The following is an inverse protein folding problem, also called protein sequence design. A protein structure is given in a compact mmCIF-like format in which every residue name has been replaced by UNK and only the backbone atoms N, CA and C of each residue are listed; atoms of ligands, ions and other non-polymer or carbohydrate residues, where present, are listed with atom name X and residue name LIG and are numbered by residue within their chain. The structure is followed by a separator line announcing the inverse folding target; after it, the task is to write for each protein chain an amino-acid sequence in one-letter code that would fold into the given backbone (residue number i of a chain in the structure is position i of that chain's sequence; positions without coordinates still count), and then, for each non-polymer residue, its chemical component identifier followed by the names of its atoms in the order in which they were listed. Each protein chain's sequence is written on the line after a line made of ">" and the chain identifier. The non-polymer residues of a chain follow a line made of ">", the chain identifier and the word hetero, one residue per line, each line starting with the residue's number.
data_IF_467797180409
#
_entry.id   IF_467797180409
#
_cell.length_a   1.000
_cell.length_b   1.000
_cell.length_c   1.000
_cell.angle_alpha   90.00
_cell.angle_beta   90.00
_cell.angle_gamma   90.00
#
_symmetry.space_group_name_H-M   'P 1'
#
loop_
_entity.id
_entity.type
_entity.pdbx_description
1 polymer ?
#
# COMPACT_ATOMS: atom_id res chain seq x y z
N UNK A 1 1.33 -5.51 -6.49
CA UNK A 1 -0.11 -5.66 -7.67
C UNK A 1 -1.50 -5.07 -6.59
N UNK A 2 -2.14 -4.49 -6.96
CA UNK A 2 -2.96 -4.52 -6.31
C UNK A 2 -4.09 -5.78 -5.84
N UNK A 3 -4.28 -5.84 -4.74
CA UNK A 3 -4.65 -6.84 -3.71
C UNK A 3 -5.84 -7.34 -3.85
N UNK A 4 -6.40 -8.22 -4.69
CA UNK A 4 -7.81 -8.43 -4.41
C UNK A 4 -8.39 -8.78 -3.25
N UNK A 5 -9.40 -8.59 -2.64
CA UNK A 5 -10.36 -9.11 -1.27
C UNK A 5 -11.52 -9.39 -1.67
N UNK A 6 -11.14 -10.77 -1.55
CA UNK A 6 -12.19 -12.17 -1.68
C UNK A 6 -13.40 -11.85 -1.48
N UNK A 7 -14.61 -12.64 -1.91
CA UNK A 7 -16.12 -12.03 -0.81
C UNK A 7 -16.66 -10.41 -1.37
N UNK A 8 -15.34 -9.66 -1.30
CA UNK A 8 -15.81 -7.98 -1.61
C UNK A 8 -15.43 -7.50 -2.91
N UNK A 9 -16.47 -6.70 -3.63
CA UNK A 9 -15.86 -5.58 -4.41
C UNK A 9 -14.61 -4.82 -4.98
N UNK A 10 -13.96 -5.06 -3.84
CA UNK A 10 -12.67 -4.39 -2.71
C UNK A 10 -11.15 -4.62 -3.85
N UNK A 11 -10.51 -3.78 -4.32
CA UNK A 11 -9.14 -4.13 -4.83
C UNK A 11 -8.29 -3.29 -3.57
N UNK A 12 -6.91 -3.45 -3.50
CA UNK A 12 -6.69 -3.06 -2.27
C UNK A 12 -5.33 -2.27 -3.03
N UNK A 13 -5.05 -1.13 -2.71
CA UNK A 13 -3.82 -0.66 -3.19
C UNK A 13 -2.46 -0.45 -2.39
N UNK A 14 -1.44 -1.38 -1.83
CA UNK A 14 -0.52 -1.51 -0.97
C UNK A 14 0.33 0.13 -1.21
N UNK A 15 0.46 0.80 -0.32
CA UNK A 15 1.54 1.86 -0.14
C UNK A 15 2.63 1.41 0.86
N UNK A 16 4.04 1.15 0.93
CA UNK A 16 4.53 1.21 2.02
C UNK A 16 4.22 2.46 3.24
N UNK A 17 4.68 1.59 4.68
CA UNK A 17 4.60 2.34 5.61
C UNK A 17 3.51 3.50 6.17
N UNK A 18 2.08 2.57 5.39
CA UNK A 18 0.84 3.22 5.80
C UNK A 18 0.13 1.64 6.08
N UNK A 19 0.19 0.86 7.16
CA UNK A 19 -0.38 -0.06 7.76
C UNK A 19 -0.41 -1.24 6.74
N UNK A 20 0.10 -1.22 5.58
CA UNK A 20 0.28 -2.19 4.53
C UNK A 20 0.32 -3.58 5.02
N UNK A 21 1.60 -3.79 5.58
CA UNK A 21 1.57 -5.44 6.00
C UNK A 21 0.32 -5.55 7.29
N UNK A 22 -0.11 -4.81 8.05
CA UNK A 22 -1.48 -5.06 8.68
C UNK A 22 -2.75 -5.72 7.54
N UNK A 23 -2.21 -4.86 6.74
CA UNK A 23 -3.92 -5.12 5.87
C UNK A 23 -3.72 -6.18 5.07
N UNK A 24 -2.74 -6.60 4.12
CA UNK A 24 -2.10 -7.44 4.04
C UNK A 24 -2.71 -8.80 4.53
N UNK A 25 -1.82 -8.60 5.77
CA UNK A 25 -2.31 -9.97 7.30
C UNK A 25 -3.80 -9.99 7.28
N UNK A 26 -4.56 -9.13 7.15
CA UNK A 26 -5.76 -9.54 7.13
C UNK A 26 -6.75 -10.07 6.42
N UNK A 27 -5.84 -9.89 4.81
CA UNK A 27 -6.52 -10.32 3.33
C UNK A 27 -6.34 -11.34 3.47
N UNK A 28 -5.00 -11.75 3.88
CA UNK A 28 -4.45 -13.12 3.58
C UNK A 28 -5.47 -13.82 4.61
N UNK A 29 -5.59 -13.68 5.93
CA UNK A 29 -6.45 -14.17 7.35
C UNK A 29 -7.75 -14.29 6.57
N UNK A 30 -7.94 -13.51 5.79
CA UNK A 30 -9.73 -13.52 5.19
C UNK A 30 -10.12 -14.35 4.10
N UNK A 31 -8.74 -14.89 3.49
CA UNK A 31 -8.95 -16.13 2.51
C UNK A 31 -8.61 -17.23 3.01
N UNK A 32 -8.81 -17.72 4.15
CA UNK A 32 -8.42 -18.82 4.88
C UNK A 32 -7.33 -19.43 5.15
N UNK A 33 -6.46 -18.15 5.43
CA UNK A 33 -5.41 -18.41 5.41
C UNK A 33 -5.15 -18.97 6.95
N UNK A 34 -4.12 -19.43 7.73
CA UNK A 34 -4.78 -20.05 9.24
C UNK A 34 -4.33 -18.63 10.40
N UNK A 35 -4.47 -18.81 11.08
CA UNK A 35 -4.56 -16.97 11.90
C UNK A 35 -3.46 -16.56 12.36
N UNK A 36 -2.99 -15.59 12.54
CA UNK A 36 -1.74 -15.16 13.06
C UNK A 36 -0.55 -15.83 12.62
N UNK A 37 -0.18 -16.94 12.31
CA UNK A 37 1.02 -17.73 12.66
C UNK A 37 1.80 -17.35 11.29
N UNK A 38 3.14 -16.79 11.38
CA UNK A 38 4.29 -16.87 10.15
C UNK A 38 4.22 -17.94 9.24
N UNK A 39 3.47 -17.58 7.99
CA UNK A 39 3.45 -18.95 6.93
C UNK A 39 5.07 -19.63 7.24
N UNK A 40 4.98 -20.64 7.30
CA UNK A 40 6.20 -21.50 7.35
C UNK A 40 6.49 -22.01 6.41
N UNK A 41 7.21 -22.04 5.80
CA UNK A 41 7.54 -22.98 4.51
C UNK A 41 7.85 -24.20 4.85
N UNK A 42 6.94 -24.94 4.45
CA UNK A 42 6.47 -26.40 4.90
C UNK A 42 7.96 -27.51 4.56
N UNK A 43 8.53 -27.12 3.71
CA UNK A 43 9.88 -27.73 3.05
C UNK A 43 10.92 -26.98 3.67
N UNK A 44 11.51 -25.96 4.47
CA UNK A 44 12.61 -25.39 4.93
C UNK A 44 12.14 -24.35 6.44
N UNK A 45 11.18 -24.49 7.14
CA UNK A 45 10.83 -24.35 8.36
C UNK A 45 11.28 -22.28 7.93
N UNK A 46 11.48 -21.73 7.33
CA UNK A 46 11.70 -20.36 7.27
C UNK A 46 9.96 -19.58 6.87
N UNK A 47 10.45 -18.34 7.24
CA UNK A 47 8.87 -17.13 7.27
C UNK A 47 9.49 -16.90 6.16
N UNK A 48 7.75 -16.76 5.35
CA UNK A 48 7.24 -16.62 4.70
C UNK A 48 7.05 -14.86 4.64
N UNK A 49 7.30 -13.88 4.58
CA UNK A 49 6.67 -12.29 4.75
C UNK A 49 5.83 -11.98 3.62
N UNK A 50 4.75 -11.48 4.38
CA UNK A 50 3.65 -10.82 3.71
C UNK A 50 3.86 -10.37 2.11
N UNK A 51 4.87 -9.31 2.58
CA UNK A 51 5.25 -8.56 1.40
C UNK A 51 6.18 -9.53 0.04
N UNK A 52 6.78 -10.99 -0.03
CA UNK A 52 7.13 -12.02 -0.78
C UNK A 52 5.53 -12.63 -1.32
N UNK A 53 4.37 -12.61 -0.83
CA UNK A 53 3.05 -13.15 -1.05
C UNK A 53 2.58 -12.07 -2.17
N UNK A 54 1.79 -10.56 -1.33
CA UNK A 54 1.55 -9.24 -2.13
C UNK A 54 2.77 -8.68 -1.90
N UNK A 55 3.40 -8.65 -3.33
CA UNK A 55 4.63 -7.49 -3.43
C UNK A 55 3.29 -5.85 -3.70
N UNK A 56 4.38 -4.92 -3.37
CA UNK A 56 4.25 -3.55 -3.39
C UNK A 56 4.84 -2.78 -4.48
N UNK A 57 4.68 -3.49 -6.23
CA UNK A 57 5.51 -2.76 -7.31
C UNK A 57 4.51 -1.27 -7.31
N UNK A 58 5.47 -0.30 -8.16
CA UNK A 58 5.05 1.16 -8.36
C UNK A 58 4.10 0.86 -9.80
N UNK A 59 3.23 1.56 -9.32
CA UNK A 59 1.89 1.82 -10.36
C UNK A 59 2.38 1.75 -11.75
N UNK A 60 3.41 2.80 -11.93
CA UNK A 60 3.94 2.40 -13.98
C UNK A 60 4.50 0.74 -13.98
N UNK A 61 4.63 0.06 -13.19
CA UNK A 61 4.75 -1.63 -13.97
C UNK A 61 3.47 -2.23 -13.43
N UNK A 62 2.51 -1.95 -13.69
CA UNK A 62 1.24 -2.96 -13.38
C UNK A 62 0.00 -2.23 -14.18
N UNK A 63 0.04 -0.41 -14.38
CA UNK A 63 -0.62 -0.13 -15.24
C UNK A 63 -1.28 -0.73 -16.10
N UNK A 64 -0.86 -1.25 -16.98
CA UNK A 64 -1.11 -2.19 -17.73
C UNK A 64 -1.64 -3.66 -17.72
N UNK A 65 -1.60 -3.79 -16.89
CA UNK A 65 -1.89 -5.27 -16.16
C UNK A 65 -3.41 -5.65 -15.63
N UNK A 66 -3.98 -4.48 -15.39
CA UNK A 66 -5.21 -4.77 -14.34
C UNK A 66 -6.43 -4.98 -15.31
N UNK A 67 -6.62 -6.64 -15.02
CA UNK A 67 -7.52 -7.07 -16.02
C UNK A 67 -8.65 -7.30 -14.97
N UNK A 68 -9.58 -6.81 -13.64
CA UNK A 68 -10.13 -6.37 -12.89
C UNK A 68 -11.33 -5.61 -13.08
N UNK A 69 -12.30 -5.90 -14.16
CA UNK A 69 -13.66 -5.13 -14.72
C UNK A 69 -14.37 -5.34 -13.14
N UNK A 70 -15.09 -3.76 -13.16
CA UNK A 70 -15.92 -3.92 -11.82
C UNK A 70 -15.99 -4.60 -10.53
N UNK A 71 -14.52 -3.98 -10.20
CA UNK A 71 -13.76 -3.59 -8.83
C UNK A 71 -13.74 -2.34 -8.25
N UNK A 72 -14.23 -1.97 -7.08
CA UNK A 72 -13.50 -0.71 -6.44
C UNK A 72 -12.46 -0.80 -6.16
N UNK A 73 -11.88 0.70 -6.28
CA UNK A 73 -10.50 1.09 -5.41
C UNK A 73 -10.25 1.25 -4.31
N UNK A 74 -9.47 0.49 -3.43
CA UNK A 74 -9.18 1.12 -2.04
C UNK A 74 -7.89 1.18 -1.65
N UNK A 75 -7.42 2.68 -1.35
CA UNK A 75 -6.20 2.54 -0.52
C UNK A 75 -6.27 3.26 0.42
N UNK A 76 -4.91 3.09 1.41
CA UNK A 76 -4.84 4.03 2.69
C UNK A 76 -3.64 4.88 2.19
N UNK A 77 -3.65 5.74 2.66
CA UNK A 77 -2.40 6.87 2.37
C UNK A 77 -2.18 7.40 4.03
N UNK A 78 -0.94 8.97 3.93
CA UNK A 78 -0.51 9.30 5.50
C UNK A 78 0.43 10.48 4.78
N UNK A 79 -0.15 11.33 5.95
CA UNK A 79 0.88 12.51 5.59
C UNK A 79 2.72 12.14 5.49
N UNK A 80 2.85 12.32 4.68
CA UNK A 80 4.52 11.63 4.16
C UNK A 80 5.37 12.19 5.46
N UNK A 81 5.35 13.50 5.77
CA UNK A 81 6.74 13.59 6.96
C UNK A 81 5.69 12.96 8.41
N UNK A 82 4.72 12.49 8.95
CA UNK A 82 4.43 11.54 9.81
C UNK A 82 5.01 10.11 9.30
N UNK A 83 4.63 9.91 7.95
CA UNK A 83 5.79 8.47 7.76
C UNK A 83 6.41 8.33 7.78
N UNK A 84 7.81 9.86 7.50
CA UNK A 84 9.17 9.16 7.36
C UNK A 84 9.42 8.81 8.52
N UNK A 85 9.26 8.64 10.13
CA UNK A 85 9.97 8.35 11.09
C UNK A 85 10.02 6.80 10.92
N UNK A 86 8.94 6.14 10.68
CA UNK A 86 8.61 4.83 10.55
C UNK A 86 9.28 4.69 9.59
N UNK A 87 9.73 4.78 8.42
CA UNK A 87 10.93 4.54 7.31
C UNK A 87 12.06 4.54 8.08
N UNK A 88 12.66 5.56 8.69
CA UNK A 88 13.91 5.34 9.37
C UNK A 88 14.21 4.83 10.17
N UNK A 89 13.48 4.60 11.03
CA UNK A 89 13.51 3.89 12.07
C UNK A 89 13.02 2.38 12.14
N UNK A 90 12.54 1.76 11.37
CA UNK A 90 12.71 0.37 10.57
C UNK A 90 13.74 0.26 9.66
N UNK A 91 14.44 1.31 8.78
CA UNK A 91 15.27 0.75 7.36
C UNK A 91 16.36 0.78 7.86
N UNK A 92 16.60 2.47 8.58
CA UNK A 92 17.70 3.00 8.51
C UNK A 92 18.27 2.57 10.14
N UNK A 93 17.62 2.66 11.67
CA UNK A 93 18.61 2.54 12.58
C UNK A 93 18.14 1.32 12.70
N UNK A 94 17.16 0.64 12.97
CA UNK A 94 16.51 -0.87 13.20
C UNK A 94 17.67 -2.32 11.99
N UNK A 95 17.27 -2.26 10.52
CA UNK A 95 17.74 -3.05 9.75
C UNK A 95 19.02 -2.61 9.39
N UNK A 96 19.63 -1.62 9.30
CA UNK A 96 21.04 -1.32 8.76
C UNK A 96 20.89 -1.12 7.59
N UNK A 97 19.73 -1.21 6.58
CA UNK A 97 19.63 -1.13 5.40
C UNK A 97 20.81 -0.58 4.76
N UNK A 98 21.28 0.71 4.78
CA UNK A 98 22.46 1.09 4.06
C UNK A 98 23.66 0.33 4.37
N UNK A 99 23.80 -0.02 5.24
CA UNK A 99 25.11 -0.80 5.51
C UNK A 99 25.30 -2.27 5.39
N UNK A 100 23.78 -2.68 5.77
CA UNK A 100 24.03 -4.10 4.78
C UNK A 100 23.71 -4.44 3.69
N UNK A 101 23.15 -2.98 2.57
CA UNK A 101 22.70 -3.84 1.36
C UNK A 101 23.46 -2.49 0.77
N UNK A 102 23.86 -1.93 0.39
CA UNK A 102 23.66 -0.42 0.21
C UNK A 102 25.66 0.17 0.28
N UNK A 103 26.47 -0.46 0.96
CA UNK A 103 27.45 0.39 1.87
C UNK A 103 28.15 1.09 0.52
N UNK A 104 29.01 0.37 -0.12
CA UNK A 104 29.55 0.87 -1.53
C UNK A 104 28.88 2.20 -2.17
N UNK A 105 27.48 1.84 -2.81
CA UNK A 105 27.17 3.09 -2.96
C UNK A 105 26.58 4.29 -2.76
N UNK A 106 26.71 4.05 -1.27
CA UNK A 106 26.32 5.04 0.15
C UNK A 106 27.60 5.62 -0.24
N UNK A 107 28.92 4.95 0.08
CA UNK A 107 30.39 5.42 0.24
C UNK A 107 30.97 6.22 -1.10
N UNK A 108 30.65 5.58 -2.34
CA UNK A 108 31.09 5.98 -3.46
C UNK A 108 30.32 7.24 -3.77
N UNK A 109 29.14 7.93 -3.02
CA UNK A 109 28.59 9.19 -3.32
C UNK A 109 29.06 10.03 -1.44
N UNK A 110 30.27 9.86 -0.98
CA UNK A 110 30.35 10.65 0.08
C UNK A 110 29.48 10.43 0.91
N UNK A 111 28.53 9.90 1.66
CA UNK A 111 27.79 9.50 2.35
C UNK A 111 28.04 8.36 3.36
N UNK A 112 27.81 8.51 4.56
CA UNK A 112 27.46 7.82 5.61
C UNK A 112 26.44 6.80 5.53
N UNK A 113 26.66 5.19 5.93
CA UNK A 113 25.56 4.38 6.13
C UNK A 113 24.65 4.62 7.30
N UNK A 114 25.48 5.09 8.35
CA UNK A 114 24.45 5.41 9.54
C UNK A 114 24.65 7.13 9.54
N UNK A 115 23.34 7.57 8.84
CA UNK A 115 23.00 9.35 9.23
C UNK A 115 22.53 9.76 10.47
N UNK A 116 22.55 11.19 10.95
CA UNK A 116 21.43 11.43 11.53
C UNK A 116 20.14 11.58 10.84
N UNK A 117 19.26 11.58 11.24
CA UNK A 117 17.51 12.09 10.69
C UNK A 117 17.77 12.83 9.85
N UNK A 118 18.29 13.94 10.29
CA UNK A 118 18.83 15.50 9.61
C UNK A 118 19.36 15.49 7.72
N UNK A 119 20.93 14.69 8.22
CA UNK A 119 21.50 14.42 7.07
C UNK A 119 20.75 13.46 6.48
N UNK A 120 20.09 12.19 6.62
CA UNK A 120 19.25 11.42 5.62
C UNK A 120 18.09 11.80 5.39
N UNK A 121 16.98 13.01 5.75
CA UNK A 121 16.49 13.91 5.49
C UNK A 121 16.65 14.65 4.02
N UNK A 122 17.69 15.35 4.18
CA UNK A 122 18.34 16.54 3.66
C UNK A 122 18.93 15.67 2.18
N UNK A 123 19.47 14.64 2.22
CA UNK A 123 19.95 13.92 1.14
C UNK A 123 19.17 12.23 0.85
N UNK A 124 17.72 12.70 1.59
CA UNK A 124 16.99 11.26 0.80
C UNK A 124 17.02 10.68 -0.41
N UNK A 125 17.17 12.08 -1.44
CA UNK A 125 17.30 11.25 -2.77
C UNK A 125 18.56 10.57 -3.15
N UNK A 126 19.50 11.19 -2.83
CA UNK A 126 20.66 10.44 -3.14
C UNK A 126 20.76 9.04 -2.25
N UNK A 127 20.24 8.91 -1.33
CA UNK A 127 20.20 7.58 -0.53
C UNK A 127 19.21 6.56 -1.15
N UNK A 128 18.23 7.34 -1.83
CA UNK A 128 17.24 6.49 -2.88
C UNK A 128 17.88 6.02 -3.89
N UNK A 129 18.68 6.88 -4.87
CA UNK A 129 19.54 6.88 -5.40
C UNK A 129 20.75 5.30 -5.34
N UNK A 130 21.03 5.30 -4.48
CA UNK A 130 22.14 4.33 -4.09
C UNK A 130 21.32 3.11 -3.39
N UNK A 131 20.70 2.94 -2.42
CA UNK A 131 19.62 1.63 -2.16
C UNK A 131 18.33 1.42 -2.66
N UNK A 132 18.35 0.42 -2.60
CA UNK A 132 17.06 -0.20 -3.54
C UNK A 132 15.82 -0.17 -1.92
N UNK A 133 16.09 -0.23 -0.87
CA UNK A 133 15.45 -0.41 0.31
C UNK A 133 14.88 0.89 0.26
N UNK A 134 15.76 1.71 0.61
CA UNK A 134 15.36 3.58 0.39
C UNK A 134 14.48 4.24 -0.36
N UNK A 135 14.76 2.83 -1.76
CA UNK A 135 14.14 4.08 -2.58
C UNK A 135 12.64 3.18 -3.05
N UNK A 136 12.36 2.19 -2.46
CA UNK A 136 11.12 1.96 -2.06
C UNK A 136 10.13 2.51 -0.62
N UNK A 137 10.92 1.92 0.60
CA UNK A 137 10.13 2.60 1.38
C UNK A 137 9.75 4.01 2.08
N UNK A 138 10.53 5.26 1.13
CA UNK A 138 10.42 6.13 1.41
C UNK A 138 10.20 6.82 -0.01
N UNK A 139 9.83 6.50 -0.74
CA UNK A 139 9.06 6.57 -2.21
C UNK A 139 8.02 7.70 -2.11
N UNK A 140 7.48 8.69 -2.69
CA UNK A 140 6.39 9.11 -2.88
C UNK A 140 4.77 8.31 -3.21
N UNK A 141 3.74 8.06 -2.54
CA UNK A 141 2.91 7.59 -2.23
C UNK A 141 2.32 7.78 -4.11
N UNK A 142 1.98 8.76 -4.58
CA UNK A 142 2.20 9.07 -6.17
C UNK A 142 2.95 7.92 -6.69
N UNK A 143 4.13 7.23 -6.17
CA UNK A 143 4.74 6.43 -6.89
C UNK A 143 3.99 5.20 -6.50
N UNK A 144 3.04 4.70 -5.69
CA UNK A 144 2.63 3.31 -5.66
C UNK A 144 1.14 3.59 -6.46
N UNK A 145 0.48 4.43 -5.86
CA UNK A 145 -1.42 4.92 -6.47
C UNK A 145 -1.38 5.61 -7.79
N UNK A 146 -0.16 6.65 -8.32
CA UNK A 146 -0.50 7.37 -9.38
C UNK A 146 -1.20 8.96 -8.87
N UNK A 147 -0.78 9.19 -9.84
CA UNK A 147 -1.25 10.95 -9.75
C UNK A 147 -3.31 10.96 -9.90
N UNK A 148 -3.92 10.25 -10.08
CA UNK A 148 -5.26 10.44 -10.10
C UNK A 148 -6.22 9.52 -9.06
N UNK A 149 -6.54 10.59 -7.72
CA UNK A 149 -7.26 10.39 -6.75
C UNK A 149 -8.31 9.82 -7.11
N UNK A 150 -9.20 10.19 -8.18
CA UNK A 150 -10.33 9.70 -8.58
C UNK A 150 -10.67 8.38 -9.22
N UNK A 151 -9.51 7.78 -9.27
CA UNK A 151 -9.46 6.48 -9.44
C UNK A 151 -9.98 5.62 -8.46
N UNK A 152 -10.00 5.90 -7.37
CA UNK A 152 -10.40 5.15 -6.05
C UNK A 152 -11.19 5.43 -5.44
N UNK A 153 -12.48 4.32 -5.42
CA UNK A 153 -13.98 4.88 -4.81
C UNK A 153 -13.84 5.43 -3.31
N UNK A 154 -12.88 4.75 -2.94
CA UNK A 154 -12.13 5.32 -1.24
C UNK A 154 -10.98 5.63 -1.15
N UNK A 155 -10.31 6.45 -0.58
CA UNK A 155 -9.29 6.79 0.46
C UNK A 155 -9.36 7.12 1.51
N UNK A 156 -8.57 6.11 2.61
CA UNK A 156 -8.71 6.44 3.77
C UNK A 156 -7.11 6.78 4.44
N UNK A 157 -6.82 7.78 4.97
CA UNK A 157 -5.96 8.24 5.87
C UNK A 157 -5.58 7.19 6.91
N UNK A 158 -4.44 7.02 7.20
CA UNK A 158 -3.74 6.15 8.18
C UNK A 158 -4.70 5.90 9.78
N UNK A 159 -5.53 7.24 10.13
CA UNK A 159 -5.81 7.50 11.28
C UNK A 159 -7.25 6.81 10.64
N UNK A 160 -7.83 6.31 9.75
CA UNK A 160 -8.85 5.94 9.19
C UNK A 160 -9.10 4.09 8.81
N UNK A 161 -8.27 3.35 9.79
CA UNK A 161 -8.28 2.31 9.69
C UNK A 161 -9.74 1.31 10.08
N UNK A 162 -10.01 2.04 11.26
CA UNK A 162 -11.37 0.88 11.43
C UNK A 162 -12.69 1.35 10.88
N UNK A 163 -12.74 2.59 9.93
CA UNK A 163 -13.85 2.87 8.85
C UNK A 163 -13.52 1.78 7.89
N UNK A 164 -11.97 1.66 7.11
CA UNK A 164 -11.80 1.01 5.97
C UNK A 164 -12.08 -0.81 6.56
N UNK A 165 -11.89 -0.68 8.05
CA UNK A 165 -12.29 -2.23 8.66
C UNK A 165 -14.20 -2.45 8.71
N UNK A 166 -14.73 -1.55 8.72
CA UNK A 166 -16.28 -1.25 8.69
C UNK A 166 -16.70 -1.81 7.47
N UNK A 167 -15.94 -0.65 6.31
CA UNK A 167 -16.05 -0.89 5.11
C UNK A 167 -16.31 -2.40 4.79
N UNK A 168 -15.34 -3.06 5.37
CA UNK A 168 -14.99 -4.47 4.69
C UNK A 168 -16.01 -5.42 5.25
N UNK A 169 -16.25 -4.66 6.29
CA UNK A 169 -17.58 -6.10 7.42
C UNK A 169 -18.72 -5.53 6.75
N UNK A 170 -19.01 -4.43 6.14
CA UNK A 170 -20.44 -4.30 5.26
C UNK A 170 -20.51 -5.02 4.15
N UNK A 171 -19.82 -5.85 3.72
CA UNK A 171 -19.82 -6.72 2.96
C UNK A 171 -20.24 -8.19 3.34
N UNK A 172 -20.45 -8.12 4.60
CA UNK A 172 -20.49 -9.26 5.24
C UNK A 172 -19.77 -10.25 5.29
N UNK A 173 -18.07 -9.94 5.13
CA UNK A 173 -17.16 -10.10 5.44
C UNK A 173 -16.15 -10.55 7.02
N UNK A 174 -16.39 -11.78 7.40
CA UNK A 174 -15.33 -11.55 8.59
C UNK A 174 -13.90 -10.71 9.02
N UNK A 175 -13.85 -9.27 8.14
CA UNK A 175 -12.50 -8.71 8.21
C UNK A 175 -11.99 -8.15 10.03
N UNK A 176 -10.79 -8.71 9.74
CA UNK A 176 -9.85 -7.82 11.18
C UNK A 176 -8.68 -7.27 10.82
N UNK A 177 -8.36 -5.80 11.08
CA UNK A 177 -7.11 -4.98 10.49
C UNK A 177 -6.32 -4.91 11.78
N UNK A 178 -5.80 -6.57 12.48
CA UNK A 178 -4.96 -5.95 13.77
C UNK A 178 -4.13 -4.90 13.95
N UNK A 179 -4.58 -4.01 15.05
CA UNK A 179 -4.24 -2.81 15.71
C UNK A 179 -2.75 -2.62 16.30
N UNK A 180 -1.85 -3.74 15.45
CA UNK A 180 -0.68 -3.53 16.26
C UNK A 180 0.05 -2.00 16.45
N UNK A 181 -0.17 -1.13 17.22
CA UNK A 181 0.23 -0.05 17.50
C UNK A 181 2.05 0.36 17.46
N UNK A 182 2.29 0.46 16.12
CA UNK A 182 3.91 0.72 16.02
C UNK A 182 3.73 2.56 16.31
N UNK A 183 3.16 2.61 17.53
CA UNK A 183 3.43 4.16 17.47
C UNK A 183 5.11 4.34 17.59
N UNK A 184 6.04 4.43 16.31
CA UNK A 184 7.69 5.35 15.93
C UNK A 184 6.89 6.51 17.13
N UNK A 185 7.77 6.52 18.23
CA UNK A 185 7.97 7.40 19.09
C UNK A 185 7.62 9.00 18.70
N UNK A 186 6.82 9.94 18.99
CA UNK A 186 7.08 11.45 17.85
C UNK A 186 8.42 12.28 18.22
N UNK A 187 9.40 11.67 18.75
CA UNK A 187 10.63 12.38 19.27
C UNK A 187 11.10 12.34 17.72
N UNK A 188 11.20 11.57 16.69
CA UNK A 188 11.68 11.66 15.55
C UNK A 188 11.52 12.95 14.75
N UNK A 189 10.09 13.48 14.54
CA UNK A 189 9.62 14.57 14.23
C UNK A 189 9.81 15.94 14.75
N UNK A 190 10.49 15.50 16.09
CA UNK A 190 10.66 16.83 16.36
C UNK A 190 12.04 17.03 16.33
N UNK A 191 12.84 15.88 16.28
CA UNK A 191 14.49 15.95 15.61
C UNK A 191 14.61 16.78 14.43
N UNK A 192 13.60 16.57 13.79
CA UNK A 192 13.54 17.21 12.31
C UNK A 192 14.36 18.82 12.52
N UNK A 193 15.14 19.52 11.60
CA UNK A 193 15.87 21.18 11.67
C UNK A 193 14.86 21.50 10.66
N UNK A 194 14.25 22.54 10.97
CA UNK A 194 13.93 23.39 9.55
C UNK A 194 14.14 23.35 8.09
N UNK A 195 15.40 22.79 8.25
CA UNK A 195 15.78 22.47 6.58
C UNK A 195 15.53 21.42 6.04
N UNK A 196 15.96 20.37 6.85
CA UNK A 196 15.74 18.69 7.20
C UNK A 196 13.99 18.55 6.10
N UNK A 197 12.73 19.54 7.37
CA UNK A 197 11.45 19.50 7.27
C UNK A 197 11.27 20.24 5.48
N UNK A 198 11.79 21.22 5.68
CA UNK A 198 11.87 21.76 3.76
C UNK A 198 12.26 20.49 3.14
N UNK A 199 13.25 19.76 2.57
CA UNK A 199 13.76 19.15 1.91
C UNK A 199 13.12 18.18 1.62
N UNK A 200 12.44 17.46 3.39
CA UNK A 200 11.00 16.71 2.92
C UNK A 200 10.01 17.10 2.15
N UNK A 201 9.72 18.58 2.64
CA UNK A 201 8.51 19.12 1.87
C UNK A 201 8.16 18.73 0.39
N UNK A 202 9.24 19.44 0.44
CA UNK A 202 9.69 20.00 -1.57
C UNK A 202 9.51 17.96 -2.36
N UNK A 203 10.43 17.02 -1.58
CA UNK A 203 11.06 15.80 -1.92
C UNK A 203 8.90 15.02 -1.66
N UNK A 204 8.51 15.39 -0.97
CA UNK A 204 6.93 14.87 -1.24
C UNK A 204 5.90 15.87 -1.74
N UNK A 205 6.66 16.76 -2.49
CA UNK A 205 5.20 18.17 -2.66
C UNK A 205 4.11 17.38 -4.07
N UNK A 206 4.27 16.25 -4.26
CA UNK A 206 4.12 15.54 -5.54
C UNK A 206 2.47 15.05 -4.64
N UNK A 207 3.16 14.40 -3.28
CA UNK A 207 1.95 13.83 -2.50
C UNK A 207 1.17 14.64 -1.72
N UNK A 208 1.87 15.72 -1.33
CA UNK A 208 1.00 16.57 -0.80
C UNK A 208 -0.57 17.30 -2.04
N UNK A 209 0.23 17.78 -3.15
CA UNK A 209 -0.29 18.13 -4.42
C UNK A 209 -1.66 17.14 -4.41
N UNK A 210 -1.63 15.84 -4.73
CA UNK A 210 -2.39 14.76 -5.17
C UNK A 210 -3.16 14.21 -4.44
N UNK A 211 -2.84 14.18 -2.74
CA UNK A 211 -3.49 13.36 -1.83
C UNK A 211 -3.68 13.89 -0.62
N UNK A 212 -2.99 15.50 -0.68
CA UNK A 212 -3.40 15.79 0.85
C UNK A 212 -4.60 16.72 1.32
N UNK A 213 -5.59 16.70 0.42
CA UNK A 213 -7.24 16.56 0.88
C UNK A 213 -7.11 15.05 1.95
N UNK A 214 -7.08 13.99 1.80
CA UNK A 214 -7.21 12.95 2.81
C UNK A 214 -6.17 13.06 3.62
N UNK A 215 -5.17 13.65 3.67
CA UNK A 215 -4.28 13.41 4.72
C UNK A 215 -5.05 14.60 6.07
N UNK A 216 -4.89 13.52 7.30
CA UNK A 216 -5.92 14.07 8.71
C UNK A 216 -5.39 14.96 9.09
N UNK A 217 -5.71 16.31 9.70
CA UNK A 217 -4.41 17.00 9.81
C UNK A 217 -4.00 16.72 11.22
N UNK A 218 -2.79 17.15 11.65
CA UNK A 218 -1.78 16.41 12.78
C UNK A 218 -3.10 16.76 13.71
N UNK A 219 -2.80 15.24 14.89
CA UNK A 219 -3.55 15.35 15.95
C UNK A 219 -3.66 16.29 17.00
N UNK A 220 -4.88 16.68 17.87
CA UNK A 220 -4.15 17.96 18.89
C UNK A 220 -3.53 17.49 19.71
N UNK A 221 -2.12 18.88 19.88
CA UNK A 221 -1.03 18.01 20.65
C UNK A 221 0.21 18.68 19.96
N UNK A 222 -0.16 18.16 18.23
CA UNK A 222 1.02 18.12 17.52
C UNK A 222 1.66 19.77 16.78
N UNK A 223 2.64 20.15 17.53
CA UNK A 223 3.04 21.70 17.31
C UNK A 223 3.99 21.04 15.82
N UNK A 224 3.28 21.33 15.20
CA UNK A 224 4.23 21.99 13.55
C UNK A 224 5.20 23.00 13.63
N UNK A 225 6.46 22.56 13.99
CA UNK A 225 7.36 23.70 13.75
C UNK A 225 6.69 24.37 12.50
N UNK A 226 6.54 25.62 12.57
CA UNK A 226 6.38 26.38 11.18
C UNK A 226 4.72 26.55 11.12
N UNK A 227 4.25 27.24 12.04
CA UNK A 227 2.70 28.03 11.40
C UNK A 227 3.53 29.70 11.48
N UNK A 228 4.15 29.74 9.96
CA UNK A 228 4.38 31.34 9.52
C UNK A 228 3.28 31.54 8.31
N UNK A 229 2.47 32.40 8.40
CA UNK A 229 1.47 32.44 6.78
C UNK A 229 0.18 32.03 6.98
N UNK A 230 -0.70 32.63 8.15
CA UNK A 230 -1.98 33.27 7.46
C UNK A 230 -1.79 34.77 8.47
N UNK A 231 -1.92 35.57 7.48
CA UNK A 231 -1.47 36.77 7.78
C UNK A 231 -2.92 37.54 7.47
N UNK A 232 -3.81 37.84 8.15
CA UNK A 232 -5.35 38.58 8.05
C UNK A 232 -5.15 39.27 6.59
N UNK A 233 -6.06 39.33 5.85
CA UNK A 233 -6.59 40.55 5.26
C UNK A 233 -8.09 40.01 5.00
N UNK A 234 -8.97 40.78 6.04
CA UNK A 234 -9.68 41.23 6.01
C UNK A 234 -9.77 42.35 6.83
N UNK A 235 -10.04 43.76 5.48
CA UNK A 235 -10.91 45.10 5.51
C UNK A 235 -11.11 46.04 4.65
N UNK A 236 -11.81 46.36 4.34
CA UNK A 236 -12.08 47.22 3.24
C UNK A 236 -11.81 46.90 1.82
N UNK A 237 -12.52 47.57 0.99
CA UNK A 237 -13.52 48.71 0.53
C UNK A 237 -14.82 47.93 -0.24
N UNK A 238 -15.76 48.45 0.10
CA UNK A 238 -17.02 48.83 -0.86
C UNK A 238 -16.73 49.64 -1.85
N UNK A 239 -16.73 49.98 -3.05
CA UNK A 239 -17.97 50.63 -3.74
C UNK A 239 -17.45 50.17 -5.49
N UNK A 240 -18.68 50.03 -6.33
CA UNK A 240 -19.09 50.58 -7.24
C UNK A 240 -18.42 50.40 -8.68
N UNK A 241 -18.96 49.57 -9.80
CA UNK A 241 -19.20 50.21 -10.46
C UNK A 241 -19.66 49.04 -11.50
N UNK A 242 -20.71 49.11 -12.35
CA UNK A 242 -21.59 48.46 -13.55
C UNK A 242 -20.84 47.80 -14.91
N UNK A 243 -21.23 46.81 -15.07
CA UNK A 243 -21.33 46.02 -16.88
C UNK A 243 -20.62 46.13 -17.90
N UNK A 244 -21.14 45.20 -19.10
CA UNK A 244 -21.85 44.51 -19.44
C UNK A 244 -21.09 42.98 -19.79
N UNK A 245 -22.23 42.39 -19.95
CA UNK A 245 -21.68 40.96 -20.56
C UNK A 245 -21.48 41.26 -22.07
N UNK A 246 -20.67 40.29 -22.42
CA UNK A 246 -20.34 40.00 -24.08
C UNK A 246 -20.59 38.31 -23.57
N UNK A 247 -21.66 37.68 -24.77
CA UNK A 247 -22.36 36.37 -25.29
C UNK A 247 -21.31 35.86 -26.39
N UNK A 248 -21.47 34.72 -26.66
CA UNK A 248 -20.57 33.89 -27.02
C UNK A 248 -20.59 33.85 -28.46
N UNK A 249 -18.86 33.05 -29.24
CA UNK A 249 -18.97 32.88 -30.44
C UNK A 249 -18.71 31.39 -30.43
N UNK A 250 -19.37 30.83 -31.02
CA UNK A 250 -19.30 29.31 -31.86
C UNK A 250 -18.57 29.08 -33.10
N UNK A 251 -18.20 28.57 -33.07
CA UNK A 251 -17.42 28.02 -34.63
C UNK A 251 -16.76 26.50 -34.37
N UNK A 252 -17.67 25.35 -34.36
CA UNK A 252 -18.08 24.68 -34.98
C UNK A 252 -17.12 23.69 -36.19
N UNK A 253 -17.44 22.52 -36.56
CA UNK A 253 -16.50 21.27 -37.37
C UNK A 253 -14.80 21.83 -37.83
N UNK A 254 -14.28 20.87 -37.53
CA UNK A 254 -14.30 19.64 -38.87
C UNK A 254 -12.93 18.68 -38.35
N UNK A 255 -13.10 17.26 -38.55
CA UNK A 255 -12.33 16.39 -38.61
C UNK A 255 -11.84 16.46 -40.05
N UNK A 256 -10.71 15.69 -40.49
CA UNK A 256 -10.59 14.38 -40.61
C UNK A 256 -9.38 13.74 -40.70
N UNK A 257 -9.22 12.13 -39.97
CA UNK A 257 -8.66 11.54 -39.88
C UNK A 257 -7.16 11.24 -41.30
N UNK A 258 -6.37 11.15 -40.84
CA UNK A 258 -5.66 10.48 -41.67
C UNK A 258 -4.90 8.84 -41.39
N UNK A 259 -5.02 8.17 -42.20
CA UNK A 259 -4.69 6.77 -42.45
C UNK A 259 -3.26 5.98 -42.90
N UNK A 260 -2.36 5.65 -42.06
CA UNK A 260 -1.31 4.78 -42.69
C UNK A 260 -1.07 3.47 -41.83
N UNK A 261 -1.26 2.44 -41.84
CA UNK A 261 -0.90 1.36 -42.90
C UNK A 261 0.32 0.64 -42.37
N UNK A 262 0.62 0.02 -41.64
CA UNK A 262 2.03 -1.46 -42.13
C UNK A 262 3.02 -1.45 -42.05
N UNK A 263 3.51 -2.13 -40.64
CA UNK A 263 4.41 -3.27 -41.43
C UNK A 263 4.96 -4.09 -40.08
N UNK A 264 4.63 -5.50 -40.10
CA UNK A 264 5.06 -6.67 -39.34
C UNK A 264 6.57 -6.23 -39.38
N UNK A 265 6.93 -6.94 -37.82
CA UNK A 265 7.97 -8.00 -37.84
C UNK A 265 8.06 -8.73 -36.68
N UNK A 266 8.09 -10.29 -37.29
CA UNK A 266 8.01 -11.11 -36.41
C UNK A 266 9.40 -11.64 -36.08
N UNK A 267 9.59 -12.21 -34.61
CA UNK A 267 10.61 -13.05 -33.97
C UNK A 267 9.67 -14.18 -33.06
N UNK A 268 10.56 -15.45 -32.98
CA UNK A 268 9.74 -16.47 -32.02
C UNK A 268 10.79 -16.12 -30.69
N UNK A 269 10.16 -17.03 -29.77
CA UNK A 269 10.91 -17.22 -28.39
C UNK A 269 10.25 -17.54 -26.91
N UNK A 270 9.49 -18.90 -27.91
CA UNK A 270 9.37 -20.27 -25.97
C UNK A 270 8.87 -19.47 -25.40
N UNK A 271 8.24 -19.66 -24.33
CA UNK A 271 7.65 -19.95 -22.90
C UNK A 271 6.58 -19.88 -22.51
N UNK A 272 5.95 -21.50 -22.49
CA UNK A 272 4.76 -22.08 -21.88
C UNK A 272 4.82 -21.93 -20.94
N UNK A 273 4.07 -21.45 -20.26
CA UNK A 273 3.40 -21.88 -18.69
C UNK A 273 2.07 -21.70 -18.92
N UNK A 274 1.24 -23.08 -18.87
CA UNK A 274 -0.14 -22.79 -18.99
C UNK A 274 -0.78 -22.55 -17.31
N UNK A 275 -1.66 -22.05 -17.22
CA UNK A 275 -2.42 -21.58 -15.71
C UNK A 275 -3.73 -22.21 -16.21
N UNK A 276 -3.82 -23.45 -15.39
CA UNK A 276 -5.18 -23.72 -15.74
C UNK A 276 -6.17 -23.18 -14.82
N UNK A 277 -6.75 -22.68 -15.82
CA UNK A 277 -8.22 -22.15 -14.71
C UNK A 277 -9.30 -22.62 -14.53
N UNK A 278 -9.91 -22.85 -13.40
CA UNK A 278 -11.28 -24.12 -13.13
C UNK A 278 -12.25 -23.09 -13.61
N UNK A 279 -13.42 -23.58 -14.83
CA UNK A 279 -14.69 -23.25 -15.36
C UNK A 279 -15.34 -23.80 -14.18
N UNK A 280 -16.29 -22.65 -13.71
CA UNK A 280 -17.74 -23.47 -13.13
C UNK A 280 -18.57 -24.02 -13.83
N UNK A 281 -19.14 -25.19 -13.55
CA UNK A 281 -20.56 -25.88 -13.05
C UNK A 281 -21.17 -26.36 -14.71
N UNK A 282 -21.02 -27.46 -14.42
CA UNK A 282 -22.64 -28.08 -15.09
C UNK A 282 -23.26 -29.37 -14.56
N UNK A 283 -24.56 -29.33 -13.62
CA UNK A 283 -25.01 -29.81 -12.50
C UNK A 283 -26.25 -30.81 -13.22
N UNK A 284 -26.07 -32.16 -13.21
CA UNK A 284 -26.53 -33.30 -13.67
C UNK A 284 -26.44 -34.36 -13.31
N UNK A 285 -27.34 -34.91 -12.11
CA UNK A 285 -27.55 -36.25 -11.44
C UNK A 285 -26.60 -37.70 -11.14
N UNK A 286 -27.18 -38.44 -10.66
CA UNK A 286 -27.56 -38.75 -9.14
C UNK A 286 -26.97 -40.05 -8.32
N UNK A 287 -27.25 -39.85 -6.95
CA UNK A 287 -27.11 -40.69 -5.99
C UNK A 287 -26.59 -42.51 -6.14
N UNK A 288 -25.28 -42.41 -5.33
CA UNK A 288 -25.09 -43.72 -5.05
C UNK A 288 -24.78 -43.79 -3.30
N UNK A 289 -26.09 -44.84 -2.64
CA UNK A 289 -25.07 -45.01 -1.60
C UNK A 289 -24.07 -45.72 -1.38
N UNK A 290 -23.56 -45.27 -0.19
CA UNK A 290 -22.37 -46.13 0.39
C UNK A 290 -22.94 -46.35 1.92
N UNK A 291 -23.25 -47.35 2.49
CA UNK A 291 -22.95 -47.99 3.80
C UNK A 291 -22.23 -47.96 4.95
N UNK A 292 -22.80 -47.55 5.81
CA UNK A 292 -21.67 -47.27 6.80
C UNK A 292 -21.85 -48.30 7.88
N UNK A 293 -20.65 -48.99 7.77
CA UNK A 293 -21.40 -50.38 9.03
C UNK A 293 -20.17 -49.40 10.32
N UNK A 294 -20.51 -49.39 11.23
CA UNK A 294 -20.62 -49.11 12.69
C UNK A 294 -20.20 -50.71 13.08
N UNK A 295 -18.99 -50.50 14.26
CA UNK A 295 -18.35 -51.55 15.32
C UNK A 295 -17.70 -50.14 16.22
N UNK A 296 -19.22 -50.97 17.03
CA UNK A 296 -18.82 -51.05 18.95
C UNK A 296 -18.09 -51.24 18.98
N UNK A 297 -17.16 -51.18 19.93
CA UNK A 297 -16.26 -51.62 21.10
C UNK A 297 -16.52 -51.13 22.41
N UNK A 298 -16.78 -52.79 23.09
CA UNK A 298 -17.40 -52.56 24.80
C UNK A 298 -16.09 -52.19 25.61
N UNK A 299 -16.29 -51.91 27.08
CA UNK A 299 -15.56 -51.75 27.94
C UNK A 299 -15.02 -53.32 28.61
N UNK A 300 -14.47 -53.37 29.45
CA UNK A 300 -13.79 -53.84 30.61
C UNK A 300 -12.18 -53.99 30.72
N UNK A 301 -11.53 -53.44 31.36
CA UNK A 301 -11.28 -53.83 32.82
C UNK A 301 -9.92 -55.23 33.33
N UNK A 302 -9.04 -54.74 33.83
CA UNK A 302 -8.93 -55.74 34.73
C UNK A 302 -7.14 -56.68 34.68
N UNK A 303 -6.30 -56.02 35.61
CA UNK A 303 -5.36 -56.82 36.14
C UNK A 303 -4.29 -57.66 35.38
N UNK A 304 -3.08 -57.40 36.12
CA UNK A 304 -2.16 -58.34 36.74
C UNK A 304 -1.09 -58.28 35.93
N UNK A 305 0.58 -58.74 35.87
CA UNK A 305 1.03 -58.45 37.20
C UNK A 305 2.50 -58.81 36.87
N UNK A 306 3.80 -58.92 37.13
CA UNK A 306 4.65 -59.47 37.42
C UNK A 306 5.81 -59.26 36.08
N UNK A 307 6.90 -59.46 36.03
CA UNK A 307 7.82 -59.89 36.51
C UNK A 307 9.39 -59.39 36.26
N UNK A 308 10.39 -58.94 37.14
CA UNK A 308 11.94 -58.82 36.84
C UNK A 308 12.43 -57.66 35.87
#
# INVERSE_FOLDING_TARGET
>A
MPVPIKETPYLYFPVPKVASTSIKTAILDHYGGAPSVPFRNRKRGSHVSVHKIYRSPRFRLWRTKLIWPQREWICVVRDPISRFPSGYRNRILHYAELEVTAKRAVEARNLTTMPSVNAFAINIETYARASKAVRHHFAPQCTYLGVRPERFSHVFDLSELDRLQQLLRDTGADFHIPHEQTGGSDLVIEELSAEALASLKQFYAEDYRVWGRYFSPPLPGMKLAGRLCRRKQADSVDSLAELPARSPRRLDRSNPVCTHRTRNAVTRGKGNFVCEHPIASDPARPSMHLHVRHAAMRSGHSRNSRET
#
